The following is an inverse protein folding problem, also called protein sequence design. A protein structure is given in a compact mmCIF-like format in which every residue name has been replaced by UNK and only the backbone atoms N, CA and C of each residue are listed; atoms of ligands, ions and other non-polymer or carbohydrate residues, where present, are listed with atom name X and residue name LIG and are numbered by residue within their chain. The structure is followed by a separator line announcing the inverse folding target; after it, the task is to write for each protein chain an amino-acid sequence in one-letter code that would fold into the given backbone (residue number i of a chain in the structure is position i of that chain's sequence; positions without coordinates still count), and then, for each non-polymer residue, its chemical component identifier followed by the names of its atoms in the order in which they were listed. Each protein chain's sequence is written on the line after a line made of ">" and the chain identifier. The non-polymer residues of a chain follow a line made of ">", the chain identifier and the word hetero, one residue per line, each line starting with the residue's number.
data_IF_119078187770
#
_entry.id   IF_119078187770
#
_cell.length_a   1.000
_cell.length_b   1.000
_cell.length_c   1.000
_cell.angle_alpha   90.00
_cell.angle_beta   90.00
_cell.angle_gamma   90.00
#
_symmetry.space_group_name_H-M   'P 1'
#
loop_
_entity.id
_entity.type
_entity.pdbx_description
1 polymer ?
#
# COMPACT_ATOMS: atom_id res chain seq x y z
N UNK A 1 -27.81 -12.28 22.21
CA UNK A 1 -28.22 -11.01 21.80
C UNK A 1 -26.56 -10.74 20.80
N UNK A 2 -27.29 -10.37 19.76
CA UNK A 2 -26.20 -10.11 18.41
C UNK A 2 -25.66 -8.61 19.40
N UNK A 3 -24.49 -8.52 18.67
CA UNK A 3 -23.59 -7.21 19.39
C UNK A 3 -24.25 -6.27 18.33
N UNK A 4 -23.98 -5.12 19.18
CA UNK A 4 -24.70 -3.47 17.83
C UNK A 4 -23.56 -3.36 17.01
N UNK A 5 -24.04 -3.07 15.64
CA UNK A 5 -22.73 -2.60 14.67
C UNK A 5 -22.85 -1.01 15.07
N UNK A 6 -21.73 -0.93 15.58
CA UNK A 6 -20.67 0.26 16.07
C UNK A 6 -20.01 0.60 14.69
N UNK A 7 -19.01 1.74 14.25
CA UNK A 7 -18.60 1.59 13.06
C UNK A 7 -17.78 3.03 13.81
N UNK A 8 -16.60 2.51 14.75
CA UNK A 8 -15.17 3.68 15.50
C UNK A 8 -14.78 3.99 13.95
N UNK A 9 -14.06 5.35 14.37
CA UNK A 9 -12.50 5.82 13.88
C UNK A 9 -11.36 4.80 13.75
N UNK A 10 -10.78 4.92 12.43
CA UNK A 10 -9.71 3.93 12.71
C UNK A 10 -8.98 4.40 13.82
N UNK A 11 -8.07 3.18 14.92
CA UNK A 11 -6.84 3.64 15.49
C UNK A 11 -6.17 2.48 14.88
N UNK A 12 -4.70 3.40 15.34
CA UNK A 12 -3.44 3.40 14.79
C UNK A 12 -3.08 2.17 15.31
N UNK A 13 -3.52 1.58 16.50
CA UNK A 13 -3.14 0.32 17.33
C UNK A 13 -3.72 -1.02 16.77
N UNK A 14 -4.31 -0.69 15.95
CA UNK A 14 -4.81 -2.13 14.85
C UNK A 14 -4.12 -2.67 13.91
N UNK A 15 -2.89 -1.65 13.31
CA UNK A 15 -1.78 -2.99 12.96
C UNK A 15 -0.71 -3.49 14.03
N UNK A 16 -0.59 -3.67 15.52
CA UNK A 16 -0.32 -3.76 16.63
C UNK A 16 -1.16 -4.67 16.88
N UNK A 17 -2.21 -4.41 17.21
CA UNK A 17 -2.91 -5.82 17.74
C UNK A 17 -2.89 -6.84 16.71
N UNK A 18 -3.19 -6.82 15.37
CA UNK A 18 -3.13 -7.73 14.40
C UNK A 18 -1.09 -8.51 14.13
N UNK A 19 -0.34 -7.76 14.55
CA UNK A 19 1.00 -8.05 14.87
C UNK A 19 1.39 -9.24 16.03
N UNK A 20 0.54 -8.96 17.06
CA UNK A 20 0.42 -9.73 18.44
C UNK A 20 -0.25 -11.07 18.10
N UNK A 21 -1.40 -10.93 17.42
CA UNK A 21 -2.96 -12.09 17.49
C UNK A 21 -1.61 -12.87 16.49
N UNK A 22 -1.21 -12.39 15.23
CA UNK A 22 -0.54 -13.18 14.12
C UNK A 22 0.56 -13.72 14.71
N UNK A 23 1.63 -13.22 15.36
CA UNK A 23 2.85 -14.11 16.21
C UNK A 23 2.13 -14.71 17.16
N UNK A 24 0.99 -14.78 17.86
CA UNK A 24 0.83 -15.88 19.11
C UNK A 24 -0.08 -16.92 18.29
N UNK A 25 -0.61 -16.27 16.85
CA UNK A 25 -1.15 -17.57 16.01
C UNK A 25 0.07 -18.39 15.55
N UNK A 26 1.18 -18.05 15.06
CA UNK A 26 2.38 -18.81 14.89
C UNK A 26 2.99 -19.19 15.77
N UNK A 27 3.32 -19.44 17.24
CA UNK A 27 3.37 -19.82 18.23
C UNK A 27 2.76 -20.81 18.80
N UNK A 28 1.37 -21.11 18.14
CA UNK A 28 0.75 -21.90 18.86
C UNK A 28 0.61 -23.22 17.36
N UNK A 29 0.52 -22.54 16.10
CA UNK A 29 0.22 -23.02 14.64
C UNK A 29 1.32 -23.49 14.20
N UNK A 30 2.55 -22.77 14.17
CA UNK A 30 3.54 -22.56 13.31
C UNK A 30 3.44 -22.59 11.96
N UNK A 31 4.32 -23.02 10.98
CA UNK A 31 4.14 -23.48 9.24
C UNK A 31 2.63 -23.68 8.87
N UNK A 32 1.51 -24.55 9.77
CA UNK A 32 0.11 -25.00 9.42
C UNK A 32 -0.53 -23.56 8.66
N UNK A 33 -0.59 -22.69 9.33
CA UNK A 33 -1.29 -21.37 8.92
C UNK A 33 -0.64 -20.56 7.29
N UNK A 34 0.29 -20.98 7.06
CA UNK A 34 1.05 -20.75 6.19
C UNK A 34 1.03 -19.02 6.31
N UNK A 35 0.90 -18.09 5.28
CA UNK A 35 0.82 -16.86 5.63
C UNK A 35 -0.20 -16.09 5.93
N UNK A 36 0.12 -15.32 7.01
CA UNK A 36 -1.38 -14.38 7.36
C UNK A 36 -1.13 -13.56 7.55
N UNK A 37 -2.17 -12.40 6.79
CA UNK A 37 -2.52 -11.19 6.23
C UNK A 37 -4.09 -10.57 7.15
N UNK A 38 -3.57 -9.27 7.14
CA UNK A 38 -4.62 -8.59 7.76
C UNK A 38 -5.41 -8.07 6.81
N UNK A 39 -6.74 -8.20 7.34
CA UNK A 39 -7.90 -8.34 5.99
C UNK A 39 -8.51 -6.86 6.69
N UNK A 40 -9.76 -7.22 6.09
CA UNK A 40 -11.44 -6.55 6.89
C UNK A 40 -10.73 -4.65 6.79
N UNK A 41 -11.69 -4.05 7.41
CA UNK A 41 -11.34 -2.77 7.39
C UNK A 41 -10.32 -2.26 8.18
N UNK A 42 -10.48 -3.16 9.44
CA UNK A 42 -9.18 -2.80 10.01
C UNK A 42 -7.87 -2.78 9.28
N UNK A 43 -7.89 -3.21 8.70
CA UNK A 43 -6.70 -3.67 7.80
C UNK A 43 -6.02 -2.09 7.02
N UNK A 44 -7.04 -1.33 6.87
CA UNK A 44 -6.96 -0.29 5.99
C UNK A 44 -6.62 0.98 6.85
N UNK A 45 -5.58 1.81 6.64
CA UNK A 45 -5.10 2.79 7.49
C UNK A 45 -6.10 4.27 6.89
N UNK A 46 -6.29 4.86 8.28
CA UNK A 46 -7.67 6.27 8.01
C UNK A 46 -9.04 5.50 7.89
N UNK A 47 -8.66 4.31 8.06
CA UNK A 47 -10.35 3.78 7.21
C UNK A 47 -11.41 3.03 8.75
N UNK A 48 -12.39 4.09 9.26
CA UNK A 48 -13.39 3.27 10.29
C UNK A 48 -14.02 2.10 10.01
N UNK A 49 -13.97 1.39 11.01
CA UNK A 49 -14.55 0.24 10.91
C UNK A 49 -14.87 -0.65 12.50
N UNK A 50 -15.70 -1.93 12.33
CA UNK A 50 -16.21 -2.36 13.79
C UNK A 50 -14.78 -2.83 14.30
N UNK A 51 -14.55 -2.68 15.69
CA UNK A 51 -13.28 -2.97 16.36
C UNK A 51 -13.01 -4.79 16.23
N UNK A 52 -12.78 -5.11 15.32
CA UNK A 52 -12.68 -6.71 15.49
C UNK A 52 -11.42 -7.13 14.04
N UNK A 53 -10.18 -7.18 14.87
CA UNK A 53 -9.41 -7.66 13.65
C UNK A 53 -9.47 -8.86 12.97
N UNK A 54 -9.62 -8.36 11.58
CA UNK A 54 -9.91 -9.61 10.44
C UNK A 54 -8.57 -10.12 10.20
N UNK A 55 -8.25 -11.41 10.35
CA UNK A 55 -7.07 -12.31 9.96
C UNK A 55 -7.11 -13.17 9.13
N UNK A 56 -6.58 -13.36 7.79
CA UNK A 56 -6.96 -14.42 6.54
C UNK A 56 -5.38 -15.41 6.88
N UNK A 57 -5.46 -16.42 6.94
CA UNK A 57 -4.50 -17.59 7.05
C UNK A 57 -4.65 -18.05 5.92
N UNK A 58 -4.02 -18.09 5.38
CA UNK A 58 -3.87 -18.84 3.44
C UNK A 58 -2.81 -19.75 3.57
N UNK A 59 -3.15 -21.16 3.44
CA UNK A 59 -2.06 -22.28 3.71
C UNK A 59 -2.79 -23.00 2.21
N UNK A 60 -1.76 -23.86 1.78
CA UNK A 60 -1.70 -24.87 0.86
C UNK A 60 -2.33 -25.83 0.83
N UNK A 61 -2.73 -26.87 2.02
CA UNK A 61 -2.95 -28.07 2.36
C UNK A 61 -3.92 -28.06 3.28
N UNK A 62 -4.38 -26.55 3.71
CA UNK A 62 -5.64 -26.23 4.49
C UNK A 62 -5.69 -27.21 5.65
N UNK A 63 -4.85 -28.07 6.62
CA UNK A 63 -4.73 -28.79 7.65
C UNK A 63 -5.45 -28.83 8.66
N UNK A 64 -7.16 -28.40 8.21
CA UNK A 64 -7.84 -27.49 9.64
C UNK A 64 -8.78 -29.24 10.18
N UNK A 65 -8.21 -29.97 10.85
CA UNK A 65 -8.78 -31.29 11.52
C UNK A 65 -9.24 -30.64 13.19
N UNK A 66 -9.23 -31.72 13.68
CA UNK A 66 -10.13 -31.77 15.21
C UNK A 66 -8.97 -31.13 16.03
N UNK A 67 -7.58 -31.54 15.63
CA UNK A 67 -5.95 -31.14 16.42
C UNK A 67 -6.38 -29.43 16.21
N UNK A 68 -6.01 -29.36 14.87
CA UNK A 68 -6.13 -27.88 14.30
C UNK A 68 -6.93 -26.81 15.10
N UNK A 69 -8.53 -27.27 15.15
CA UNK A 69 -9.47 -26.90 16.01
C UNK A 69 -8.84 -26.26 17.24
N UNK A 70 -8.73 -27.72 18.61
CA UNK A 70 -9.13 -27.70 19.93
C UNK A 70 -7.69 -26.55 20.14
N UNK A 71 -6.16 -26.99 19.23
CA UNK A 71 -5.44 -25.56 19.79
C UNK A 71 -5.90 -24.47 19.39
N UNK A 72 -6.44 -23.92 18.52
CA UNK A 72 -6.79 -22.98 18.36
C UNK A 72 -8.60 -21.94 19.33
N UNK A 73 -9.28 -23.38 19.82
CA UNK A 73 -9.96 -23.56 20.87
C UNK A 73 -9.09 -22.90 22.23
N UNK A 74 -7.92 -23.42 22.46
CA UNK A 74 -6.71 -23.22 23.88
C UNK A 74 -6.79 -21.54 23.44
N UNK A 75 -6.70 -20.83 22.21
CA UNK A 75 -6.38 -19.83 22.32
C UNK A 75 -7.98 -18.24 22.55
N UNK A 76 -8.75 -19.35 22.45
CA UNK A 76 -9.90 -18.60 22.60
C UNK A 76 -10.95 -18.65 21.20
N UNK A 77 -11.13 -19.18 20.22
CA UNK A 77 -11.49 -19.16 18.92
C UNK A 77 -12.44 -20.54 19.09
N UNK A 78 -13.62 -19.90 18.38
CA UNK A 78 -14.56 -20.69 18.22
C UNK A 78 -14.69 -21.16 17.24
N UNK A 79 -14.71 -22.51 16.46
CA UNK A 79 -14.97 -22.93 14.69
C UNK A 79 -16.28 -23.03 14.56
N UNK A 80 -16.65 -21.88 13.55
CA UNK A 80 -17.74 -22.14 13.01
C UNK A 80 -18.19 -22.51 11.59
N UNK A 81 -17.37 -23.50 10.66
CA UNK A 81 -17.39 -24.23 9.64
C UNK A 81 -17.06 -23.42 8.40
N UNK A 82 -17.68 -23.16 7.03
CA UNK A 82 -17.54 -22.35 6.45
C UNK A 82 -18.33 -21.31 6.54
N UNK A 83 -19.56 -21.08 7.68
CA UNK A 83 -20.34 -19.88 7.79
C UNK A 83 -20.76 -19.46 6.43
N UNK A 84 -21.42 -19.58 5.79
CA UNK A 84 -21.59 -19.09 4.62
C UNK A 84 -20.84 -18.85 3.38
N UNK A 85 -19.34 -19.18 3.01
CA UNK A 85 -18.02 -19.10 2.34
C UNK A 85 -17.60 -20.21 2.02
N UNK A 86 -18.05 -21.01 0.91
CA UNK A 86 -17.23 -22.29 0.42
C UNK A 86 -15.64 -22.57 0.29
N UNK A 87 -15.36 -23.51 0.90
CA UNK A 87 -13.92 -23.39 1.31
C UNK A 87 -13.11 -22.55 2.04
N UNK A 88 -13.68 -21.55 2.86
CA UNK A 88 -13.46 -21.15 4.42
C UNK A 88 -13.76 -22.00 5.43
N UNK A 89 -12.36 -22.13 6.09
CA UNK A 89 -12.90 -22.68 7.97
C UNK A 89 -12.88 -20.97 8.63
N UNK A 90 -14.08 -20.67 9.04
CA UNK A 90 -14.59 -19.46 10.08
C UNK A 90 -13.94 -19.87 11.65
N UNK A 91 -13.07 -18.91 12.32
CA UNK A 91 -12.52 -18.50 13.55
C UNK A 91 -13.13 -17.36 14.13
N UNK A 92 -13.78 -17.35 15.35
CA UNK A 92 -14.32 -16.48 15.64
C UNK A 92 -13.15 -16.34 17.69
N UNK A 93 -12.82 -15.07 17.87
CA UNK A 93 -12.45 -14.91 19.17
C UNK A 93 -13.05 -13.80 19.94
N UNK A 94 -12.99 -13.79 21.27
CA UNK A 94 -14.06 -12.65 22.14
C UNK A 94 -15.47 -12.60 22.12
N UNK A 95 -16.05 -12.28 22.68
CA UNK A 95 -17.60 -11.91 23.26
C UNK A 95 -17.51 -10.84 24.36
N UNK A 96 -17.97 -9.56 23.52
CA UNK A 96 -17.91 -9.62 21.94
C UNK A 96 -16.56 -9.96 20.86
N UNK A 97 -17.12 -10.23 19.88
CA UNK A 97 -15.67 -10.83 18.81
C UNK A 97 -14.62 -9.41 18.61
N UNK A 98 -13.48 -9.45 19.07
CA UNK A 98 -11.81 -9.28 19.37
C UNK A 98 -11.45 -9.88 17.74
N UNK A 99 -11.59 -10.63 17.41
CA UNK A 99 -10.59 -11.09 16.13
C UNK A 99 -11.36 -12.15 15.47
N UNK A 100 -11.43 -12.09 14.37
CA UNK A 100 -11.85 -12.78 13.18
C UNK A 100 -10.15 -13.50 12.54
N UNK A 101 -10.62 -15.22 12.38
CA UNK A 101 -9.87 -15.92 11.27
C UNK A 101 -10.54 -16.30 10.30
N UNK A 102 -10.02 -16.11 8.72
CA UNK A 102 -10.75 -16.69 7.89
C UNK A 102 -9.55 -17.68 7.37
N UNK A 103 -9.58 -18.67 7.62
CA UNK A 103 -8.14 -19.86 7.05
C UNK A 103 -8.81 -20.50 5.91
N UNK A 104 -8.18 -19.85 4.69
CA UNK A 104 -8.38 -19.90 2.97
C UNK A 104 -7.27 -21.00 2.61
N UNK A 105 -7.17 -21.77 1.42
CA UNK A 105 -6.38 -21.96 0.69
C UNK A 105 -6.11 -20.77 -0.06
N UNK A 106 -4.47 -20.58 0.37
CA UNK A 106 -3.47 -19.81 -0.46
C UNK A 106 -3.55 -19.37 -1.81
N UNK A 107 -4.13 -18.41 -2.50
CA UNK A 107 -4.68 -17.93 -4.13
C UNK A 107 -5.37 -18.99 -4.47
N UNK A 108 -6.22 -19.16 -3.74
CA UNK A 108 -7.79 -18.93 -3.90
C UNK A 108 -7.97 -18.01 -4.31
N UNK A 109 -10.42 -17.89 -4.55
CA UNK A 109 -10.35 -17.10 -5.15
C UNK A 109 -11.24 -16.12 -3.45
N UNK A 110 -11.19 -16.77 -2.33
CA UNK A 110 -11.72 -15.69 -1.15
C UNK A 110 -9.98 -14.87 -1.39
N UNK A 111 -9.48 -15.27 -0.98
CA UNK A 111 -7.72 -15.17 -0.63
C UNK A 111 -7.48 -13.90 -1.51
N UNK A 112 -7.58 -13.86 -3.07
CA UNK A 112 -7.21 -12.79 -3.81
C UNK A 112 -8.68 -11.61 -3.54
N UNK A 113 -9.54 -12.28 -3.38
CA UNK A 113 -10.28 -10.94 -3.27
C UNK A 113 -10.74 -10.09 -2.20
N UNK A 114 -10.18 -10.84 -1.16
CA UNK A 114 -9.65 -10.16 0.24
C UNK A 114 -9.13 -9.02 -0.39
N UNK A 115 -7.41 -9.63 -0.68
CA UNK A 115 -5.95 -9.15 -0.88
C UNK A 115 -6.24 -7.17 -1.85
N UNK A 116 -6.80 -7.89 -3.04
CA UNK A 116 -6.70 -7.15 -3.85
C UNK A 116 -7.94 -6.13 -3.52
N UNK A 117 -9.10 -6.10 -2.59
CA UNK A 117 -9.81 -5.26 -2.01
C UNK A 117 -9.02 -4.08 -1.32
N UNK A 118 -8.04 -4.85 0.11
CA UNK A 118 -7.61 -4.21 0.71
C UNK A 118 -6.66 -3.27 0.24
N UNK A 119 -5.77 -3.78 -0.74
CA UNK A 119 -4.66 -3.19 -1.51
C UNK A 119 -5.25 -2.06 -2.26
N UNK A 120 -6.32 -2.30 -2.91
CA UNK A 120 -7.07 -1.13 -3.47
C UNK A 120 -7.32 -0.14 -3.09
N UNK A 121 -8.01 -0.56 -1.91
CA UNK A 121 -8.37 0.73 -0.67
C UNK A 121 -7.66 1.72 -0.16
N UNK A 122 -6.71 0.80 0.04
CA UNK A 122 -5.04 1.80 0.84
C UNK A 122 -4.52 2.04 -0.41
N UNK A 123 -4.95 1.97 -1.57
CA UNK A 123 -4.54 2.78 -2.52
C UNK A 123 -5.07 3.65 -2.99
N UNK A 124 -6.56 3.81 -3.04
CA UNK A 124 -7.21 4.77 -3.85
C UNK A 124 -8.56 5.22 -2.19
N UNK A 125 -7.99 6.61 -1.51
CA UNK A 125 -8.19 7.20 -0.67
C UNK A 125 -9.62 7.08 0.00
N UNK A 126 -9.97 7.61 -1.81
CA UNK A 126 -11.38 8.25 -2.16
C UNK A 126 -12.31 7.13 -2.11
N UNK A 127 -11.87 6.16 -2.65
CA UNK A 127 -12.62 4.77 -2.58
C UNK A 127 -12.80 4.57 -1.21
N UNK A 128 -11.89 4.17 -0.11
CA UNK A 128 -11.73 3.65 1.03
C UNK A 128 -12.93 5.05 2.15
N UNK A 129 -12.99 6.33 1.45
CA UNK A 129 -13.46 7.25 2.46
C UNK A 129 -15.09 6.41 1.17
N UNK A 130 -15.50 6.69 0.32
CA UNK A 130 -16.95 6.28 0.02
C UNK A 130 -17.58 5.52 0.76
N UNK A 131 -16.40 4.03 0.79
CA UNK A 131 -16.59 2.64 1.65
C UNK A 131 -17.24 3.26 3.05
N UNK A 132 -16.55 4.16 4.04
CA UNK A 132 -17.06 4.57 5.50
C UNK A 132 -17.79 5.27 5.06
N UNK A 133 -18.11 6.32 4.40
CA UNK A 133 -19.71 6.70 4.51
C UNK A 133 -20.75 6.00 4.62
N UNK A 134 -20.32 5.05 3.59
CA UNK A 134 -21.80 3.78 3.64
C UNK A 134 -21.73 3.03 4.13
N UNK A 135 -20.80 2.76 5.24
CA UNK A 135 -20.91 1.66 6.87
C UNK A 135 -21.56 2.43 7.56
N UNK A 136 -21.12 3.56 7.78
CA UNK A 136 -21.47 4.73 8.92
C UNK A 136 -23.38 4.63 8.68
N UNK A 137 -23.68 5.04 7.50
CA UNK A 137 -25.07 5.07 6.84
C UNK A 137 -26.00 3.86 7.62
N UNK A 138 -25.17 3.17 7.07
CA UNK A 138 -26.02 1.77 6.95
C UNK A 138 -26.10 0.64 8.96
N UNK A 139 -24.45 1.12 9.47
CA UNK A 139 -24.59 1.01 10.77
C UNK A 139 -25.98 2.13 11.83
N UNK A 140 -25.90 3.26 11.09
CA UNK A 140 -27.22 3.77 12.12
C UNK A 140 -28.27 3.10 11.68
N UNK A 141 -28.70 3.00 10.28
CA UNK A 141 -30.15 2.32 9.77
C UNK A 141 -30.05 0.81 10.38
N UNK A 142 -28.83 -0.33 10.32
CA UNK A 142 -29.34 -1.43 10.62
C UNK A 142 -28.63 -1.71 11.71
N UNK A 143 -28.24 -1.09 12.91
CA UNK A 143 -27.71 -1.19 13.70
C UNK A 143 -27.65 -2.67 15.12
N UNK A 144 -28.88 -3.01 14.48
CA UNK A 144 -29.20 -4.21 15.69
C UNK A 144 -29.70 -5.38 14.52
N UNK A 145 -29.22 -5.14 13.11
CA UNK A 145 -29.65 -6.22 12.25
C UNK A 145 -28.35 -6.56 11.09
N UNK A 146 -27.31 -7.57 11.62
CA UNK A 146 -26.55 -7.58 11.40
C UNK A 146 -25.86 -8.41 9.67
N UNK A 147 -27.31 -8.99 9.48
CA UNK A 147 -27.47 -9.66 7.93
C UNK A 147 -27.81 -8.88 6.99
N UNK A 148 -29.00 -7.99 7.17
CA UNK A 148 -29.13 -6.82 6.63
C UNK A 148 -27.99 -5.66 6.70
N UNK A 149 -27.18 -4.93 7.22
CA UNK A 149 -25.88 -4.13 7.61
C UNK A 149 -25.11 -4.95 6.43
N UNK A 150 -25.06 -6.52 6.35
CA UNK A 150 -23.59 -7.01 5.76
C UNK A 150 -24.25 -7.12 4.05
N UNK A 151 -25.31 -7.65 3.77
CA UNK A 151 -26.43 -7.54 2.90
C UNK A 151 -26.39 -6.24 2.12
N UNK A 152 -26.56 -5.61 2.53
CA UNK A 152 -26.75 -3.96 2.10
C UNK A 152 -25.34 -3.13 1.59
N UNK A 153 -24.40 -3.68 1.87
CA UNK A 153 -22.99 -3.39 1.49
C UNK A 153 -22.25 -4.09 0.15
N UNK A 154 -23.14 -5.40 -0.25
CA UNK A 154 -22.73 -6.25 -1.10
C UNK A 154 -22.56 -5.36 -2.88
N UNK A 155 -23.51 -4.87 -2.95
CA UNK A 155 -23.66 -3.76 -4.57
C UNK A 155 -21.77 -2.58 -4.45
N UNK A 156 -22.45 -2.43 -3.21
CA UNK A 156 -20.85 -1.63 -2.99
C UNK A 156 -19.49 -2.86 -3.47
N UNK A 157 -19.30 -3.29 -2.13
CA UNK A 157 -18.30 -4.41 -2.51
C UNK A 157 -17.92 -4.82 -3.58
N UNK A 158 -19.03 -5.30 -4.62
CA UNK A 158 -19.10 -6.27 -6.01
C UNK A 158 -18.29 -4.97 -6.68
N UNK A 159 -18.95 -3.95 -7.23
CA UNK A 159 -18.28 -2.82 -7.84
C UNK A 159 -17.21 -2.59 -7.52
N UNK A 160 -16.81 -2.41 -6.06
CA UNK A 160 -15.30 -2.04 -5.75
C UNK A 160 -14.15 -3.50 -6.16
N UNK A 161 -14.38 -4.30 -6.01
CA UNK A 161 -14.16 -5.40 -6.43
C UNK A 161 -13.64 -5.56 -8.08
N UNK A 162 -14.65 -4.86 -9.05
CA UNK A 162 -14.37 -4.74 -10.10
C UNK A 162 -13.08 -3.93 -10.64
N UNK A 163 -13.58 -2.78 -10.13
CA UNK A 163 -12.19 -1.46 -9.77
C UNK A 163 -11.12 -1.78 -9.44
N UNK A 164 -11.21 -2.68 -8.08
CA UNK A 164 -9.63 -3.13 -7.96
C UNK A 164 -9.03 -3.93 -8.87
N UNK A 165 -9.64 -4.67 -9.36
CA UNK A 165 -8.92 -6.07 -10.49
C UNK A 165 -8.70 -4.76 -11.82
N UNK A 166 -9.24 -4.50 -12.44
CA UNK A 166 -8.74 -3.26 -13.56
C UNK A 166 -7.96 -2.62 -12.68
N UNK A 167 -7.60 -1.85 -11.90
CA UNK A 167 -6.58 -1.56 -11.18
C UNK A 167 -5.21 -2.12 -10.96
N UNK A 168 -5.48 -3.57 -10.32
CA UNK A 168 -4.29 -4.52 -10.75
C UNK A 168 -3.41 -4.39 -12.17
N UNK A 169 -4.26 -4.33 -13.13
CA UNK A 169 -4.05 -4.18 -14.72
C UNK A 169 -3.49 -2.82 -15.31
N UNK A 170 -3.94 -1.61 -14.52
CA UNK A 170 -3.38 -0.37 -14.41
C UNK A 170 -1.52 -0.76 -14.67
N UNK A 171 -1.24 0.61 -15.21
CA UNK A 171 0.18 0.27 -15.63
C UNK A 171 0.84 1.25 -14.09
N UNK A 172 2.37 0.23 -14.27
CA UNK A 172 3.29 0.80 -12.57
C UNK A 172 4.07 1.56 -12.66
N UNK A 173 3.65 3.30 -12.38
CA UNK A 173 4.66 3.89 -12.65
C UNK A 173 5.48 4.10 -11.36
N UNK A 174 6.71 3.94 -11.43
CA UNK A 174 7.81 3.67 -10.48
C UNK A 174 8.63 5.28 -10.53
N UNK A 175 8.55 6.05 -9.85
CA UNK A 175 9.46 7.29 -10.12
C UNK A 175 10.22 7.71 -8.75
N UNK A 176 11.47 8.35 -8.68
CA UNK A 176 11.68 9.27 -7.78
C UNK A 176 12.50 10.36 -8.24
N UNK A 177 12.46 10.89 -7.01
CA UNK A 177 12.74 12.73 -6.60
C UNK A 177 14.14 12.79 -6.37
N UNK A 178 14.63 13.90 -7.11
CA UNK A 178 16.22 14.39 -6.50
C UNK A 178 15.30 15.77 -5.86
N UNK A 179 15.80 16.32 -4.74
CA UNK A 179 15.40 17.46 -3.92
C UNK A 179 16.77 17.86 -3.61
N UNK A 180 16.49 19.53 -3.23
CA UNK A 180 17.35 20.28 -2.81
C UNK A 180 17.78 19.94 -1.41
N UNK A 181 19.20 19.51 -0.94
CA UNK A 181 19.64 19.60 -0.06
C UNK A 181 20.82 19.75 0.82
N UNK A 182 20.94 19.90 1.92
CA UNK A 182 21.94 20.09 2.60
C UNK A 182 23.14 19.45 3.43
N UNK A 183 24.19 19.67 4.00
CA UNK A 183 24.48 18.66 4.73
C UNK A 183 24.25 17.85 6.45
N UNK A 184 23.48 19.46 6.83
CA UNK A 184 23.03 19.24 8.38
C UNK A 184 21.59 19.26 8.72
N UNK A 185 21.22 19.86 7.12
CA UNK A 185 19.66 20.09 7.02
C UNK A 185 18.78 19.34 6.05
N UNK A 186 17.21 18.83 7.19
CA UNK A 186 17.24 17.74 6.08
C UNK A 186 15.19 17.94 6.14
N UNK A 187 15.12 19.25 6.66
CA UNK A 187 13.61 19.45 6.76
C UNK A 187 13.02 19.20 5.39
N UNK A 188 11.96 18.50 5.05
CA UNK A 188 11.28 18.70 4.08
C UNK A 188 10.82 20.01 3.14
N UNK A 189 10.18 20.86 4.47
CA UNK A 189 9.97 21.77 4.46
C UNK A 189 10.27 23.11 3.57
N UNK A 190 11.86 22.88 3.70
CA UNK A 190 12.84 23.46 2.94
C UNK A 190 13.32 23.07 1.60
N UNK A 191 13.35 21.31 1.23
CA UNK A 191 13.55 20.96 0.40
C UNK A 191 12.50 21.44 -1.12
N UNK A 192 13.01 21.50 -2.21
CA UNK A 192 13.07 21.58 -3.20
C UNK A 192 12.84 20.80 -4.79
N UNK A 193 11.92 20.26 -5.03
CA UNK A 193 12.16 19.04 -6.44
C UNK A 193 12.94 19.69 -7.42
N UNK A 194 14.23 18.90 -7.93
CA UNK A 194 15.15 19.15 -8.58
C UNK A 194 15.11 17.99 -9.78
N UNK A 195 14.90 16.98 -9.52
CA UNK A 195 14.49 15.91 -10.80
C UNK A 195 13.07 15.10 -10.45
N UNK A 196 12.82 15.25 -11.78
CA UNK A 196 11.64 13.90 -11.55
C UNK A 196 11.95 12.73 -12.61
N UNK A 197 12.44 11.65 -12.30
CA UNK A 197 12.87 10.41 -13.15
C UNK A 197 11.32 9.92 -12.99
N UNK A 198 11.11 8.80 -13.68
CA UNK A 198 10.02 7.65 -13.77
C UNK A 198 10.37 6.58 -14.93
N UNK A 199 9.70 5.72 -14.76
CA UNK A 199 9.36 4.54 -15.35
C UNK A 199 7.78 3.67 -15.46
N UNK A 200 7.78 3.65 -16.46
CA UNK A 200 6.37 2.95 -16.90
C UNK A 200 6.21 1.36 -17.23
N UNK A 201 6.10 0.69 -16.40
CA UNK A 201 5.65 -1.05 -16.33
C UNK A 201 4.44 -1.32 -16.97
N UNK A 202 4.06 -1.86 -17.85
CA UNK A 202 3.05 -2.75 -18.01
C UNK A 202 2.18 -3.65 -17.20
N UNK A 203 1.17 -4.48 -17.08
CA UNK A 203 0.43 -4.90 -16.59
C UNK A 203 1.46 -6.41 -16.12
N UNK A 204 2.47 -6.54 -16.87
CA UNK A 204 3.73 -7.51 -16.97
C UNK A 204 4.99 -7.32 -15.82
N UNK A 205 4.76 -5.96 -15.73
CA UNK A 205 6.16 -5.09 -15.64
C UNK A 205 7.09 -5.17 -16.14
N UNK A 206 6.74 -5.10 -17.26
CA UNK A 206 8.00 -5.18 -18.33
C UNK A 206 8.29 -2.81 -18.79
N UNK A 207 8.87 -2.84 -19.02
CA UNK A 207 9.14 -0.91 -19.30
C UNK A 207 8.58 -1.09 -20.43
N UNK A 208 7.94 0.11 -20.25
CA UNK A 208 7.38 0.75 -21.77
C UNK A 208 7.41 1.94 -21.96
N UNK A 209 8.21 3.00 -21.39
CA UNK A 209 8.16 4.21 -21.44
C UNK A 209 8.73 4.61 -20.19
N UNK A 210 9.77 5.74 -20.55
CA UNK A 210 10.21 6.60 -19.41
C UNK A 210 9.69 8.22 -19.63
N UNK A 211 10.21 8.71 -18.25
CA UNK A 211 10.02 10.25 -17.70
C UNK A 211 11.26 10.96 -17.06
N UNK A 212 11.63 12.32 -17.59
CA UNK A 212 12.83 12.47 -17.15
C UNK A 212 12.84 14.41 -17.01
N UNK A 213 12.33 15.12 -16.14
CA UNK A 213 12.62 16.41 -16.48
C UNK A 213 13.26 16.58 -15.20
N UNK A 214 13.97 18.02 -15.02
CA UNK A 214 14.92 18.95 -14.34
C UNK A 214 13.31 19.78 -13.71
N UNK A 215 13.78 20.61 -12.47
CA UNK A 215 12.24 21.10 -12.24
C UNK A 215 13.59 22.60 -11.29
N UNK A 216 12.68 23.55 -12.02
CA UNK A 216 13.74 24.87 -11.61
C UNK A 216 12.39 25.43 -10.23
N UNK A 217 14.11 25.06 -8.88
CA UNK A 217 13.36 25.33 -7.49
C UNK A 217 13.33 27.18 -7.24
N UNK A 218 12.60 27.67 -7.09
CA UNK A 218 12.13 28.99 -6.43
C UNK A 218 12.40 29.74 -5.32
N UNK A 219 12.12 28.84 -4.42
CA UNK A 219 12.16 29.46 -3.08
C UNK A 219 14.14 28.92 -2.59
N UNK A 220 14.98 27.72 -2.69
CA UNK A 220 15.90 27.39 -2.87
C UNK A 220 16.62 27.55 -4.29
N UNK A 221 17.11 28.20 -4.85
CA UNK A 221 17.01 28.66 -6.70
C UNK A 221 18.56 28.07 -6.79
N UNK A 222 19.57 28.59 -5.51
CA UNK A 222 21.18 27.92 -5.67
C UNK A 222 21.41 26.72 -5.11
N UNK A 223 21.65 25.79 -5.62
CA UNK A 223 22.05 24.10 -5.51
C UNK A 223 23.50 24.45 -4.50
N UNK A 224 23.26 23.93 -3.36
CA UNK A 224 24.33 23.72 -2.03
C UNK A 224 25.21 22.52 -2.52
N UNK A 225 27.00 23.04 -2.85
CA UNK A 225 27.86 22.00 -3.43
C UNK A 225 27.68 20.85 -2.40
N UNK A 226 27.13 20.25 -1.75
CA UNK A 226 26.35 18.99 -0.98
C UNK A 226 25.46 18.51 -2.13
N UNK A 227 24.28 19.17 -2.64
CA UNK A 227 23.29 18.55 -3.41
C UNK A 227 24.05 18.37 -4.80
N UNK A 228 24.98 19.21 -5.49
CA UNK A 228 25.79 18.81 -6.43
C UNK A 228 26.41 17.75 -6.60
N UNK A 229 27.00 17.55 -5.41
CA UNK A 229 27.99 16.23 -5.09
C UNK A 229 26.60 15.11 -5.18
N UNK A 230 25.89 14.93 -4.29
CA UNK A 230 25.07 14.00 -3.83
C UNK A 230 24.58 13.76 -5.01
N UNK A 231 23.71 14.72 -6.03
CA UNK A 231 23.39 14.16 -7.06
C UNK A 231 23.73 14.29 -8.14
N UNK A 232 24.93 15.09 -8.56
CA UNK A 232 25.67 15.68 -9.41
C UNK A 232 24.40 16.35 -10.90
N UNK A 233 23.68 16.89 -10.16
CA UNK A 233 22.52 17.46 -10.98
C UNK A 233 23.20 19.17 -10.76
N UNK A 234 23.68 19.69 -11.86
CA UNK A 234 24.53 21.03 -11.79
C UNK A 234 23.15 22.50 -11.42
N UNK A 235 24.19 23.46 -11.67
CA UNK A 235 22.88 24.69 -11.62
C UNK A 235 22.68 25.18 -12.94
N UNK A 236 23.44 24.86 -13.57
CA UNK A 236 23.01 25.21 -15.04
C UNK A 236 21.77 24.26 -15.66
N UNK A 237 21.47 23.06 -15.53
CA UNK A 237 20.86 21.82 -15.53
C UNK A 237 19.26 22.21 -15.16
N UNK A 238 19.20 23.31 -13.93
CA UNK A 238 18.16 23.85 -13.08
C UNK A 238 17.54 25.32 -13.55
N UNK A 239 18.79 25.56 -13.85
CA UNK A 239 18.13 27.41 -14.51
C UNK A 239 17.92 27.31 -16.14
N UNK A 240 17.77 26.41 -16.64
CA UNK A 240 17.37 26.42 -17.80
C UNK A 240 15.97 25.47 -17.79
N UNK A 241 15.40 24.80 -16.60
CA UNK A 241 14.76 24.00 -16.37
C UNK A 241 13.06 24.74 -16.16
N UNK A 242 11.86 24.03 -16.28
CA UNK A 242 10.49 24.58 -16.18
C UNK A 242 10.25 24.71 -14.56
N UNK A 243 9.31 25.06 -13.91
CA UNK A 243 9.36 25.41 -12.81
C UNK A 243 8.29 24.11 -12.19
N UNK A 244 8.19 23.40 -11.18
CA UNK A 244 7.56 22.38 -10.19
C UNK A 244 6.03 22.29 -10.98
N UNK A 245 4.97 23.47 -11.31
CA UNK A 245 4.09 23.25 -11.80
C UNK A 245 3.94 22.77 -13.19
N UNK A 246 4.55 23.43 -13.85
CA UNK A 246 4.87 23.03 -15.37
C UNK A 246 5.26 20.99 -15.47
N UNK A 247 6.23 21.04 -14.72
CA UNK A 247 6.60 19.43 -14.74
C UNK A 247 6.15 18.68 -14.49
N UNK A 248 4.90 18.76 -13.29
CA UNK A 248 4.40 18.34 -12.61
C UNK A 248 3.06 17.35 -13.76
N UNK A 249 2.77 18.89 -14.34
CA UNK A 249 1.55 18.78 -15.48
C UNK A 249 2.15 18.00 -16.33
N UNK A 250 3.42 17.82 -16.85
CA UNK A 250 4.09 17.09 -18.14
C UNK A 250 4.27 15.82 -16.98
N UNK A 251 4.33 15.71 -16.10
CA UNK A 251 4.52 14.09 -15.20
C UNK A 251 2.77 13.42 -15.58
N UNK A 252 2.26 14.30 -15.13
CA UNK A 252 0.90 13.59 -15.37
C UNK A 252 0.09 13.50 -16.26
N UNK A 253 0.43 14.44 -17.77
CA UNK A 253 -0.05 13.67 -18.81
C UNK A 253 0.79 12.65 -19.42
N UNK A 254 2.30 12.78 -18.91
CA UNK A 254 2.98 11.21 -19.05
C UNK A 254 2.39 10.12 -18.44
N UNK A 255 1.53 10.34 -17.87
CA UNK A 255 1.40 9.02 -16.90
C UNK A 255 -0.06 8.72 -17.48
N UNK A 256 -0.98 10.00 -18.12
CA UNK A 256 -2.00 9.63 -18.57
C UNK A 256 -3.48 9.63 -17.25
N UNK A 257 -4.00 9.69 -18.64
CA UNK A 257 -5.78 9.89 -17.81
C UNK A 257 -6.47 8.71 -16.81
N UNK A 258 -5.63 7.38 -17.24
CA UNK A 258 -6.09 6.19 -16.59
C UNK A 258 -6.10 6.00 -15.39
N UNK A 259 -6.67 4.74 -14.45
CA UNK A 259 -6.06 4.40 -13.16
C UNK A 259 -4.61 4.08 -13.32
N UNK A 260 -3.62 4.23 -12.92
CA UNK A 260 -2.37 4.07 -12.79
C UNK A 260 -1.81 3.55 -11.08
N UNK A 261 -0.63 2.94 -11.13
CA UNK A 261 -0.16 2.56 -9.69
C UNK A 261 1.18 3.50 -9.67
N UNK A 262 1.31 4.15 -9.08
CA UNK A 262 2.45 5.07 -8.56
C UNK A 262 2.86 4.79 -7.42
N UNK A 263 4.31 4.04 -7.52
CA UNK A 263 5.41 3.82 -6.55
C UNK A 263 6.72 4.16 -6.54
N UNK A 264 7.25 4.64 -5.54
CA UNK A 264 8.47 4.60 -4.95
C UNK A 264 9.30 3.61 -4.14
N UNK A 265 10.30 3.94 -3.97
CA UNK A 265 11.05 3.05 -2.88
C UNK A 265 10.99 3.38 -1.84
N UNK A 266 10.04 4.91 -1.16
CA UNK A 266 9.97 4.53 0.14
C UNK A 266 8.66 6.05 0.02
N UNK A 267 8.01 6.14 1.06
CA UNK A 267 6.95 7.07 2.09
C UNK A 267 7.67 8.50 1.30
N UNK A 268 8.97 8.99 1.24
CA UNK A 268 9.84 10.32 0.79
C UNK A 268 9.21 10.64 -0.21
N UNK A 269 9.18 10.43 -1.78
CA UNK A 269 9.06 10.94 -2.88
C UNK A 269 7.39 11.68 -2.49
N UNK A 270 6.55 10.42 -2.08
CA UNK A 270 4.69 11.06 -2.00
C UNK A 270 4.79 12.58 -1.31
N UNK A 271 6.06 12.20 0.06
CA UNK A 271 5.79 13.52 0.94
C UNK A 271 6.63 15.14 0.18
N UNK A 272 7.04 14.66 -0.25
CA UNK A 272 7.80 15.73 -1.22
C UNK A 272 6.88 16.30 -1.92
N UNK A 273 6.84 15.93 -2.73
CA UNK A 273 5.58 15.67 -4.22
C UNK A 273 4.49 16.26 -3.37
N UNK A 274 4.17 16.04 -2.72
CA UNK A 274 3.02 16.86 -1.55
C UNK A 274 3.56 17.98 -1.14
N UNK A 275 4.44 18.03 -0.47
CA UNK A 275 5.09 19.38 -0.06
C UNK A 275 5.20 20.53 -1.32
N UNK A 276 5.90 19.90 -2.29
CA UNK A 276 5.84 21.36 -3.48
C UNK A 276 4.42 21.62 -3.81
N UNK A 277 3.43 20.74 -4.26
CA UNK A 277 2.20 20.93 -4.41
C UNK A 277 1.55 21.82 -2.86
N UNK A 278 1.51 22.19 -2.26
CA UNK A 278 1.16 22.54 -0.90
C UNK A 278 2.14 24.02 -1.39
N UNK A 279 3.26 24.12 -1.60
CA UNK A 279 4.19 25.53 -1.49
C UNK A 279 3.39 26.13 -2.55
N UNK A 280 3.58 25.70 -3.99
CA UNK A 280 3.29 26.07 -5.29
C UNK A 280 1.40 26.08 -4.81
N UNK A 281 0.68 25.89 -4.34
CA UNK A 281 -1.21 26.40 -3.99
C UNK A 281 -1.60 25.12 -5.32
N UNK A 282 -1.14 24.58 -5.47
CA UNK A 282 -1.59 23.65 -6.82
C UNK A 282 -2.17 22.52 -6.11
N UNK A 283 -2.99 21.48 -6.79
CA UNK A 283 -3.60 19.82 -6.31
C UNK A 283 -2.64 18.99 -6.62
N UNK A 284 -2.56 17.95 -5.71
CA UNK A 284 -1.61 16.56 -6.46
C UNK A 284 -2.76 15.66 -7.65
N UNK A 285 -1.75 15.52 -8.76
CA UNK A 285 -2.60 14.82 -9.37
C UNK A 285 -3.41 13.95 -8.82
N UNK A 286 -4.87 13.56 -8.88
CA UNK A 286 -5.49 12.48 -8.47
C UNK A 286 -4.70 10.85 -8.32
N UNK A 287 -4.38 11.01 -9.43
CA UNK A 287 -3.91 9.39 -9.88
C UNK A 287 -2.33 9.27 -9.08
N UNK A 288 -1.73 10.34 -8.70
CA UNK A 288 -0.79 10.33 -7.31
C UNK A 288 -0.65 10.13 -6.56
N UNK A 289 -2.31 10.41 -6.03
CA UNK A 289 -2.84 10.07 -4.28
C UNK A 289 -1.91 9.18 -4.25
N UNK A 290 -2.37 7.91 -4.89
CA UNK A 290 -2.54 6.38 -4.75
C UNK A 290 -0.46 6.06 -4.83
N UNK A 291 -0.28 5.46 -3.72
CA UNK A 291 1.30 5.56 -3.57
C UNK A 291 1.67 3.80 -3.27
N UNK A 292 2.13 3.40 -3.60
CA UNK A 292 3.01 1.97 -3.33
C UNK A 292 4.51 2.42 -2.36
N UNK A 293 4.39 1.85 -1.24
CA UNK A 293 5.98 1.57 -0.62
C UNK A 293 6.59 0.59 -0.93
N UNK A 294 7.84 0.62 -2.33
CA UNK A 294 7.84 -0.68 -2.70
C UNK A 294 9.22 -1.34 -1.67
N UNK A 295 9.79 -0.69 -0.43
CA UNK A 295 10.33 -0.61 0.30
C UNK A 295 9.74 -1.72 1.51
N UNK A 296 8.70 -1.13 1.94
CA UNK A 296 7.74 -2.21 2.51
C UNK A 296 7.51 -3.25 1.77
N UNK A 297 6.83 -3.64 1.04
CA UNK A 297 6.67 -4.51 -0.13
C UNK A 297 7.68 -5.67 0.06
N UNK A 298 8.90 -5.18 -0.47
CA UNK A 298 10.14 -5.65 -0.44
C UNK A 298 10.38 -6.34 1.20
N UNK A 299 9.86 -5.68 2.15
CA UNK A 299 10.57 -6.53 3.57
C UNK A 299 9.26 -7.30 3.43
N UNK A 300 8.42 -7.11 3.69
CA UNK A 300 7.34 -8.45 3.79
C UNK A 300 7.58 -9.77 2.80
N UNK A 301 7.76 -9.55 1.71
CA UNK A 301 7.97 -10.65 0.95
C UNK A 301 9.51 -11.08 0.81
N UNK A 302 10.27 -10.72 1.82
CA UNK A 302 11.98 -10.85 1.97
C UNK A 302 11.76 -11.74 3.43
N UNK A 303 11.07 -11.15 4.37
CA UNK A 303 11.00 -11.17 5.43
C UNK A 303 12.28 -10.67 6.35
N UNK A 304 12.36 -9.58 5.91
CA UNK A 304 13.66 -8.53 6.30
C UNK A 304 12.98 -7.18 6.66
N UNK A 305 14.01 -6.45 7.67
CA UNK A 305 13.44 -5.18 8.38
C UNK A 305 13.16 -4.63 6.50
N UNK A 306 13.08 -3.30 6.29
CA UNK A 306 13.11 -1.80 5.45
C UNK A 306 14.40 -1.74 5.49
N UNK A 307 14.80 -1.57 4.34
CA UNK A 307 16.35 -1.24 4.25
C UNK A 307 16.22 -0.40 2.45
N UNK A 308 17.68 0.32 2.55
CA UNK A 308 17.93 0.70 1.13
C UNK A 308 18.01 -0.01 0.13
N UNK A 309 17.30 0.98 -1.05
CA UNK A 309 17.64 0.81 -2.37
C UNK A 309 18.98 -0.16 -3.00
N UNK A 310 19.74 0.57 -2.19
CA UNK A 310 21.13 -0.66 -2.84
C UNK A 310 21.52 -1.86 -1.93
N UNK A 311 20.55 -1.88 -0.74
CA UNK A 311 20.73 -3.12 0.01
C UNK A 311 19.97 -4.20 -1.03
N UNK A 312 18.62 -3.65 -1.16
CA UNK A 312 17.93 -4.17 -1.68
C UNK A 312 18.33 -5.10 -3.01
N UNK A 313 18.56 -4.17 -3.71
CA UNK A 313 19.20 -4.78 -5.03
C UNK A 313 20.29 -5.72 -4.90
N UNK A 314 21.00 -5.66 -3.75
CA UNK A 314 21.69 -6.42 -3.36
C UNK A 314 21.40 -8.23 -2.80
N UNK A 315 20.48 -8.01 -1.94
CA UNK A 315 19.88 -9.33 -1.68
C UNK A 315 18.77 -9.54 -2.55
N UNK A 316 18.27 -9.00 -3.87
CA UNK A 316 17.62 -9.73 -5.08
C UNK A 316 18.76 -10.35 -5.86
N UNK A 317 20.17 -10.36 -5.52
CA UNK A 317 21.12 -10.52 -6.95
C UNK A 317 21.19 -9.41 -7.82
N UNK A 318 20.73 -7.94 -8.00
CA UNK A 318 20.57 -6.89 -9.19
C UNK A 318 21.75 -6.16 -8.99
N UNK A 319 22.69 -5.69 -10.27
CA UNK A 319 23.59 -4.96 -10.02
C UNK A 319 22.91 -3.60 -10.29
N UNK A 320 23.71 -2.62 -9.65
CA UNK A 320 23.09 -1.14 -9.41
C UNK A 320 23.29 -0.69 -10.97
N UNK A 321 22.83 -0.18 -11.48
CA UNK A 321 23.08 0.45 -12.95
C UNK A 321 22.46 2.39 -13.12
N UNK A 322 23.22 2.88 -13.70
CA UNK A 322 23.36 4.11 -13.72
C UNK A 322 24.41 5.00 -12.61
N UNK A 323 23.78 6.46 -12.58
CA UNK A 323 24.03 6.64 -11.15
C UNK A 323 23.29 6.65 -10.27
N UNK A 324 24.12 6.63 -8.79
CA UNK A 324 23.14 6.30 -7.72
C UNK A 324 22.68 7.88 -7.27
N UNK A 325 21.21 8.10 -6.98
CA UNK A 325 21.36 9.92 -6.82
C UNK A 325 20.88 10.45 -7.87
N UNK A 326 20.18 9.80 -8.81
CA UNK A 326 19.37 10.06 -10.41
C UNK A 326 18.10 10.05 -10.38
N UNK A 327 17.03 10.66 -10.42
CA UNK A 327 15.83 10.25 -10.54
C UNK A 327 15.87 9.11 -11.30
N UNK A 328 15.90 8.89 -12.27
CA UNK A 328 15.78 8.23 -13.44
C UNK A 328 16.24 6.97 -13.45
N UNK A 329 17.81 6.97 -13.34
CA UNK A 329 18.38 5.97 -13.10
C UNK A 329 18.00 5.13 -11.46
N UNK A 330 17.91 5.95 -10.76
CA UNK A 330 17.27 5.21 -9.64
C UNK A 330 16.06 4.70 -9.50
N UNK A 331 15.08 5.47 -10.94
CA UNK A 331 13.80 4.97 -10.96
C UNK A 331 13.75 3.44 -12.02
N UNK A 332 14.66 3.66 -13.01
CA UNK A 332 15.16 2.11 -13.35
C UNK A 332 15.50 1.16 -12.26
N UNK A 333 16.33 1.31 -11.34
CA UNK A 333 16.64 0.40 -10.54
C UNK A 333 15.67 -0.18 -9.76
N UNK A 334 14.69 0.41 -9.09
CA UNK A 334 13.32 0.51 -8.41
C UNK A 334 12.61 -0.22 -9.30
N UNK A 335 12.38 -0.15 -11.00
CA UNK A 335 11.71 -0.72 -11.60
C UNK A 335 12.38 -2.47 -12.01
N UNK A 336 12.93 -2.57 -12.37
CA UNK A 336 13.44 -4.00 -12.22
C UNK A 336 13.43 -4.82 -11.34
N UNK A 337 13.98 -4.12 -9.96
CA UNK A 337 13.46 -4.47 -8.41
C UNK A 337 11.89 -4.54 -8.48
N UNK A 338 11.13 -4.11 -8.81
CA UNK A 338 9.29 -4.01 -8.96
C UNK A 338 9.46 -5.27 -9.63
N UNK A 339 9.54 -5.51 -10.76
CA UNK A 339 9.66 -6.35 -11.63
C UNK A 339 10.09 -7.89 -11.14
N UNK A 340 10.92 -8.26 -10.56
CA UNK A 340 11.37 -8.92 -9.91
C UNK A 340 10.57 -9.42 -8.95
N UNK A 341 9.90 -8.31 -8.10
CA UNK A 341 9.56 -8.36 -6.44
C UNK A 341 8.28 -9.34 -6.57
N UNK A 342 7.23 -8.17 -8.13
CA UNK A 342 5.84 -8.43 -8.27
C UNK A 342 5.16 -9.31 -9.42
N UNK A 343 6.38 -9.65 -10.11
CA UNK A 343 6.05 -11.07 -11.14
C UNK A 343 6.03 -12.57 -10.49
#
# INVERSE_FOLDING_TARGET
>A
MDDLIEVVPYDPGWPGAFAKERDTLYEAMGNALGVIEHIGSTGIPGLGAKPTIDLMAGSKDLPVGEEAVATLGKLGYRYLGEYGIAGRHFFRKGSPPTHHLHWVRRGGDFWWKQMVFRDYMRAVPKEAQAYEVLKKGLAEKFHDDRTRYTTAKTDFVVAALERAWRWTKAPLIVFDLEATCWEKDTAVERQEILEIGAVRLNDVYVATSEFQRFVRPTHEPTLSGFCVRLTGIKQADIDAAETFPAVLASFADWAGPGPARFASWSTYDLRQLRSDCRRHGIPLPPVMECHIDLRQVFADRRAVEPTTMKRAMELAGLPLEGAIHRGLDDSRNIARLAAKLLA
#
